data_IF_018138087474
#
_entry.id   IF_018138087474
#
_cell.length_a   1.000
_cell.length_b   1.000
_cell.length_c   1.000
_cell.angle_alpha   90.00
_cell.angle_beta   90.00
_cell.angle_gamma   90.00
#
_symmetry.space_group_name_H-M   'P 1'
#
loop_
_entity.id
_entity.type
_entity.pdbx_description
1 polymer ?
#
# COMPACT_ATOMS: atom_id res chain seq x y z
N UNK A 1 -12.09 67.60 -1.66
CA UNK A 1 -11.76 67.76 -0.40
C UNK A 1 -11.86 66.46 0.51
N UNK A 2 -10.75 65.68 0.79
CA UNK A 2 -10.72 64.54 2.15
C UNK A 2 -10.71 63.14 1.61
N UNK A 3 -9.25 62.41 1.48
CA UNK A 3 -9.07 61.34 1.07
C UNK A 3 -9.25 60.37 2.86
N UNK A 4 -9.38 59.16 2.55
CA UNK A 4 -8.57 58.34 3.26
C UNK A 4 -9.00 56.67 2.84
N UNK A 5 -8.56 56.33 2.37
CA UNK A 5 -7.61 54.76 2.28
C UNK A 5 -8.58 53.83 2.55
N UNK A 6 -8.75 52.94 1.53
CA UNK A 6 -8.69 51.64 1.37
C UNK A 6 -9.20 50.69 2.46
N UNK A 7 -10.30 49.29 2.55
CA UNK A 7 -10.22 48.24 3.21
C UNK A 7 -9.70 47.46 1.82
N UNK A 8 -9.08 47.14 1.71
CA UNK A 8 -8.35 45.82 0.76
C UNK A 8 -8.83 44.76 1.45
N UNK A 9 -9.73 43.58 1.13
CA UNK A 9 -10.04 42.06 1.98
C UNK A 9 -8.37 41.81 2.02
N UNK A 10 -7.60 41.37 3.39
CA UNK A 10 -6.50 40.66 3.12
C UNK A 10 -7.19 39.08 3.16
N UNK A 11 -7.28 38.73 1.55
CA UNK A 11 -6.53 37.55 0.76
C UNK A 11 -5.40 37.63 1.38
N UNK A 12 -4.95 37.02 2.82
CA UNK A 12 -3.26 36.44 2.93
C UNK A 12 -3.53 35.10 2.19
N UNK A 13 -2.27 35.24 0.98
CA UNK A 13 -2.16 34.55 0.45
C UNK A 13 -2.15 32.92 0.56
N UNK A 14 -2.75 32.11 0.72
CA UNK A 14 -2.65 30.64 0.91
C UNK A 14 -1.44 30.60 -0.16
N UNK A 15 -0.31 30.85 0.09
CA UNK A 15 1.14 30.86 -0.75
C UNK A 15 1.64 29.41 -0.40
N UNK A 16 1.55 28.83 -1.24
CA UNK A 16 1.95 27.08 -0.77
C UNK A 16 3.02 26.89 0.30
N UNK A 17 2.23 26.48 1.20
CA UNK A 17 3.21 26.13 1.92
C UNK A 17 4.75 25.03 1.48
N UNK A 18 5.64 25.18 1.41
CA UNK A 18 6.13 24.52 0.89
C UNK A 18 6.35 22.68 1.91
N UNK A 19 5.51 21.28 1.12
CA UNK A 19 5.39 20.57 2.08
C UNK A 19 6.59 20.05 3.15
N UNK A 20 6.77 20.37 4.29
CA UNK A 20 7.52 20.18 4.52
C UNK A 20 8.46 19.14 4.35
N UNK A 21 10.45 19.30 4.21
CA UNK A 21 10.95 18.02 3.86
C UNK A 21 10.29 17.21 4.75
N UNK A 22 10.10 17.44 6.43
CA UNK A 22 9.67 15.82 7.40
C UNK A 22 8.33 15.48 6.57
N UNK A 23 7.17 15.82 6.31
CA UNK A 23 6.01 15.34 5.74
C UNK A 23 6.21 14.16 4.56
N UNK A 24 6.92 14.93 3.68
CA UNK A 24 7.66 13.90 2.37
C UNK A 24 8.24 12.61 3.09
N UNK A 25 9.08 13.10 3.85
CA UNK A 25 9.98 11.81 4.94
C UNK A 25 8.90 10.67 5.44
N UNK A 26 8.47 11.50 5.77
CA UNK A 26 6.88 10.58 6.92
C UNK A 26 6.15 9.69 5.57
N UNK A 27 5.70 10.46 4.53
CA UNK A 27 5.11 9.69 3.60
C UNK A 27 5.60 8.79 2.70
N UNK A 28 7.15 8.76 2.63
CA UNK A 28 7.98 7.69 1.93
C UNK A 28 7.61 6.78 2.69
N UNK A 29 8.19 7.47 4.11
CA UNK A 29 8.27 5.73 5.37
C UNK A 29 6.78 5.23 5.39
N UNK A 30 6.10 6.05 5.39
CA UNK A 30 4.73 5.22 5.32
C UNK A 30 4.30 4.56 3.85
N UNK A 31 4.43 5.01 3.01
CA UNK A 31 4.77 4.07 1.25
C UNK A 31 5.65 3.14 1.48
N UNK A 32 6.60 2.59 2.12
CA UNK A 32 7.59 1.47 2.52
C UNK A 32 7.32 0.46 3.42
N UNK A 33 6.76 1.37 4.59
CA UNK A 33 5.84 0.15 5.68
C UNK A 33 5.06 -0.96 4.69
N UNK A 34 4.13 0.00 3.75
CA UNK A 34 2.96 -0.60 3.11
C UNK A 34 3.61 -1.39 2.75
N UNK A 35 4.55 -1.29 1.75
CA UNK A 35 5.16 -2.19 0.84
C UNK A 35 5.39 -3.29 1.37
N UNK A 36 5.92 -3.18 2.82
CA UNK A 36 6.66 -4.14 3.05
C UNK A 36 5.44 -5.24 4.35
N UNK A 37 4.51 -4.15 4.39
CA UNK A 37 3.28 -5.16 4.91
C UNK A 37 2.78 -6.39 3.90
N UNK A 38 2.07 -5.88 2.49
CA UNK A 38 1.39 -6.31 1.78
C UNK A 38 2.94 -7.56 1.24
N UNK A 39 4.29 -7.22 1.36
CA UNK A 39 5.04 -8.62 1.12
C UNK A 39 4.77 -9.73 2.12
N UNK A 40 4.57 -8.95 3.91
CA UNK A 40 4.54 -10.05 4.68
C UNK A 40 2.71 -10.88 4.77
N UNK A 41 2.06 -9.72 3.79
CA UNK A 41 0.68 -10.54 3.76
C UNK A 41 0.69 -11.70 2.36
N UNK A 42 1.55 -11.42 1.71
CA UNK A 42 1.69 -12.19 0.51
C UNK A 42 2.43 -13.72 1.07
N UNK A 43 3.73 -13.32 1.76
CA UNK A 43 4.25 -14.49 2.26
C UNK A 43 3.82 -15.46 3.08
N UNK A 44 2.73 -15.08 3.86
CA UNK A 44 1.64 -15.49 4.84
C UNK A 44 0.71 -16.38 3.82
N UNK A 45 0.24 -15.46 3.11
CA UNK A 45 -0.93 -16.05 2.46
C UNK A 45 -0.39 -17.83 1.69
N UNK A 46 0.87 -17.03 0.66
CA UNK A 46 1.64 -18.54 0.27
C UNK A 46 1.91 -19.21 0.74
N UNK A 47 2.16 -19.30 2.69
CA UNK A 47 2.32 -20.04 3.65
C UNK A 47 1.56 -20.79 3.67
N UNK A 48 0.18 -20.41 4.27
CA UNK A 48 -1.02 -20.86 4.45
C UNK A 48 -1.59 -21.66 3.08
N UNK A 49 -1.28 -21.56 2.10
CA UNK A 49 -1.89 -22.17 0.96
C UNK A 49 -1.19 -23.48 0.30
N UNK A 50 0.07 -23.58 1.22
CA UNK A 50 1.53 -24.99 1.14
C UNK A 50 0.91 -25.57 2.04
N UNK A 51 0.26 -25.08 3.32
CA UNK A 51 0.04 -25.81 4.66
C UNK A 51 -1.68 -26.63 3.63
N UNK A 52 -2.28 -25.99 3.35
CA UNK A 52 -3.67 -26.44 2.51
C UNK A 52 -3.20 -27.34 1.42
N UNK A 53 -2.20 -27.08 0.71
CA UNK A 53 -2.02 -27.75 -0.43
C UNK A 53 -1.72 -29.64 0.08
N UNK A 54 -0.87 -29.31 1.38
CA UNK A 54 -0.46 -30.76 2.04
C UNK A 54 -1.26 -31.62 3.00
N UNK A 55 -2.22 -30.28 3.58
CA UNK A 55 -2.66 -31.42 4.93
C UNK A 55 -3.89 -31.31 4.23
N UNK A 56 -4.77 -30.35 2.95
CA UNK A 56 -6.30 -30.34 2.86
C UNK A 56 -6.22 -30.48 1.32
N UNK A 57 -5.58 -31.79 0.67
CA UNK A 57 -5.75 -31.05 -0.85
C UNK A 57 -7.33 -30.75 -1.65
N UNK A 58 -8.29 -31.58 -1.33
CA UNK A 58 -9.66 -31.78 -1.73
C UNK A 58 -10.30 -30.45 -1.56
N UNK A 59 -9.66 -29.58 -0.34
CA UNK A 59 -10.12 -28.10 -0.52
C UNK A 59 -9.28 -26.87 -1.33
N UNK A 60 -8.23 -27.43 -2.12
CA UNK A 60 -7.48 -26.59 -3.39
C UNK A 60 -8.48 -26.84 -4.33
N UNK A 61 -9.20 -27.89 -4.80
CA UNK A 61 -9.62 -28.57 -5.81
C UNK A 61 -11.61 -27.96 -5.24
N UNK A 62 -11.47 -27.28 -4.59
CA UNK A 62 -13.17 -26.94 -3.95
C UNK A 62 -13.24 -25.60 -4.17
N UNK A 63 -11.90 -24.81 -4.02
CA UNK A 63 -12.10 -23.65 -4.58
C UNK A 63 -11.55 -23.23 -5.72
N UNK A 64 -12.10 -24.50 -6.59
CA UNK A 64 -11.43 -24.18 -8.52
C UNK A 64 -9.70 -24.05 -8.99
N UNK A 65 -8.78 -24.06 -7.47
CA UNK A 65 -7.42 -24.78 -7.71
C UNK A 65 -7.08 -25.40 -8.33
N UNK A 66 -6.47 -25.87 -9.11
CA UNK A 66 -5.17 -27.21 -9.31
C UNK A 66 -4.06 -27.32 -8.96
N UNK A 67 -3.84 -28.28 -8.37
CA UNK A 67 -2.25 -28.52 -7.69
C UNK A 67 -1.31 -27.57 -8.52
N UNK A 68 -1.11 -27.87 -9.94
CA UNK A 68 -0.38 -26.70 -10.72
C UNK A 68 -0.40 -25.65 -10.92
N UNK A 69 -1.59 -24.87 -10.42
CA UNK A 69 -1.57 -23.66 -10.17
C UNK A 69 -1.43 -22.94 -8.62
N UNK A 70 -1.40 -23.89 -7.71
CA UNK A 70 -0.78 -23.65 -6.47
C UNK A 70 0.68 -23.83 -6.04
N UNK A 71 1.36 -24.70 -7.05
CA UNK A 71 2.21 -25.23 -7.24
C UNK A 71 3.33 -23.90 -7.63
N UNK A 72 2.57 -23.14 -8.93
CA UNK A 72 3.22 -21.70 -9.48
C UNK A 72 2.60 -21.05 -8.71
N UNK A 73 1.78 -20.45 -7.93
CA UNK A 73 1.75 -19.27 -7.16
C UNK A 73 2.68 -19.56 -5.70
N UNK A 74 3.17 -20.53 -5.45
CA UNK A 74 3.95 -20.63 -4.14
C UNK A 74 5.40 -20.55 -4.78
N UNK A 75 5.74 -20.69 -5.76
CA UNK A 75 7.12 -20.67 -6.74
C UNK A 75 7.22 -18.94 -7.33
N UNK A 76 6.26 -18.31 -6.60
CA UNK A 76 6.67 -16.85 -6.97
C UNK A 76 7.23 -16.30 -6.35
N UNK A 77 8.35 -15.41 -6.39
CA UNK A 77 9.40 -14.69 -5.12
C UNK A 77 8.44 -13.64 -4.51
N UNK A 78 8.62 -13.67 -3.14
CA UNK A 78 8.06 -12.75 -2.02
C UNK A 78 7.30 -11.39 -2.55
N UNK A 79 8.19 -10.66 -3.61
CA UNK A 79 8.12 -9.41 -4.10
C UNK A 79 7.31 -9.32 -5.04
N UNK A 80 6.80 -10.57 -5.92
CA UNK A 80 5.98 -10.64 -7.10
C UNK A 80 4.41 -11.17 -6.89
N UNK A 81 3.58 -10.08 -7.10
CA UNK A 81 2.11 -10.61 -7.38
C UNK A 81 1.73 -11.37 -7.78
#
# INVERSE_FOLDING_TARGET
MNDILASAPHQAARRGMPVRPAEMSRRHLTTLRSIVAAWGERKRFRWELEQMSKDNPHLIDDIGLTRRQVEAEIAKPFWRR
#
